data_IF_278948443591
#
_entry.id   IF_278948443591
#
_cell.length_a   1.000
_cell.length_b   1.000
_cell.length_c   1.000
_cell.angle_alpha   90.00
_cell.angle_beta   90.00
_cell.angle_gamma   90.00
#
_symmetry.space_group_name_H-M   'P 1'
#
loop_
_entity.id
_entity.type
_entity.pdbx_description
1 polymer ?
#
# COMPACT_ATOMS: atom_id res chain seq x y z
N UNK A 1 -21.22 -17.43 28.65
CA UNK A 1 -22.08 -17.06 27.48
C UNK A 1 -20.56 -17.08 26.89
N UNK A 2 -20.50 -17.18 25.52
CA UNK A 2 -19.42 -17.00 24.08
C UNK A 2 -19.41 -15.95 23.60
N UNK A 3 -18.30 -15.56 23.54
CA UNK A 3 -17.94 -14.33 22.85
C UNK A 3 -19.18 -13.83 21.53
N UNK A 4 -19.65 -15.52 20.74
CA UNK A 4 -20.44 -15.00 19.62
C UNK A 4 -21.24 -14.16 19.83
N UNK A 5 -22.22 -14.74 21.45
CA UNK A 5 -23.43 -14.82 21.79
C UNK A 5 -23.31 -13.21 22.35
N UNK A 6 -22.11 -12.80 23.15
CA UNK A 6 -22.30 -11.54 23.24
C UNK A 6 -21.92 -10.58 21.76
N UNK A 7 -21.17 -10.77 21.20
CA UNK A 7 -21.43 -10.07 19.45
C UNK A 7 -22.55 -10.04 19.28
N UNK A 8 -23.91 -11.16 19.19
CA UNK A 8 -25.08 -11.06 18.87
C UNK A 8 -25.90 -10.04 19.59
N UNK A 9 -26.11 -10.28 20.76
CA UNK A 9 -26.41 -9.11 21.72
C UNK A 9 -26.21 -7.61 21.42
N UNK A 10 -24.48 -7.17 21.41
CA UNK A 10 -24.46 -6.26 21.26
C UNK A 10 -25.17 -5.66 19.96
N UNK A 11 -25.19 -6.49 18.70
CA UNK A 11 -25.29 -6.15 17.32
C UNK A 11 -26.55 -5.82 17.34
N UNK A 12 -27.53 -6.62 18.58
CA UNK A 12 -29.05 -6.32 18.44
C UNK A 12 -29.77 -5.02 19.46
N UNK A 13 -28.58 -4.70 19.68
CA UNK A 13 -29.01 -3.10 20.44
C UNK A 13 -28.33 -2.05 19.96
N UNK A 14 -27.88 -2.06 19.07
CA UNK A 14 -26.81 -1.11 18.40
C UNK A 14 -27.46 -0.36 16.89
N UNK A 15 -27.21 0.96 16.75
CA UNK A 15 -28.06 1.76 16.27
C UNK A 15 -27.57 1.10 14.55
N UNK A 16 -27.64 1.36 13.88
CA UNK A 16 -27.47 1.03 12.07
C UNK A 16 -25.79 1.53 11.85
N UNK A 17 -25.81 2.95 11.88
CA UNK A 17 -24.39 3.61 11.63
C UNK A 17 -23.69 3.08 12.57
N UNK A 18 -23.26 2.25 13.33
CA UNK A 18 -22.53 1.44 14.01
C UNK A 18 -22.29 0.23 13.84
N UNK A 19 -23.21 -0.58 13.10
CA UNK A 19 -23.13 -1.75 12.32
C UNK A 19 -22.49 -1.26 11.14
N UNK A 20 -22.61 -0.50 10.48
CA UNK A 20 -21.87 -0.69 8.85
C UNK A 20 -19.91 -0.36 9.53
N UNK A 21 -20.26 0.43 10.05
CA UNK A 21 -18.81 0.78 10.60
C UNK A 21 -17.78 -0.65 11.34
N UNK A 22 -18.96 -1.40 12.21
CA UNK A 22 -18.86 -3.04 12.51
C UNK A 22 -18.68 -3.66 11.62
N UNK A 23 -19.17 -3.52 10.75
CA UNK A 23 -19.20 -4.76 9.32
C UNK A 23 -18.19 -4.31 8.53
N UNK A 24 -17.66 -2.98 7.97
CA UNK A 24 -16.19 -2.60 7.61
C UNK A 24 -15.16 -3.39 8.41
N UNK A 25 -15.22 -2.88 9.58
CA UNK A 25 -13.98 -3.23 10.34
C UNK A 25 -13.92 -4.94 10.65
N UNK A 26 -15.10 -5.82 10.45
CA UNK A 26 -14.49 -6.93 10.73
C UNK A 26 -14.52 -7.98 9.14
N UNK A 27 -14.88 -7.38 8.01
CA UNK A 27 -14.93 -7.59 6.40
C UNK A 27 -12.66 -7.76 6.90
N UNK A 28 -12.43 -5.86 7.17
CA UNK A 28 -11.32 -5.43 6.96
C UNK A 28 -10.31 -7.40 8.13
N UNK A 29 -10.94 -7.38 9.26
CA UNK A 29 -10.04 -8.44 9.60
C UNK A 29 -10.40 -10.09 9.28
N UNK A 30 -11.07 -10.20 8.52
CA UNK A 30 -11.39 -11.68 7.74
C UNK A 30 -10.08 -11.51 6.66
N UNK A 31 -9.98 -10.04 6.28
CA UNK A 31 -9.14 -10.08 4.93
C UNK A 31 -7.62 -9.96 5.12
N UNK A 32 -7.28 -9.42 6.59
CA UNK A 32 -5.82 -9.31 7.27
C UNK A 32 -5.41 -10.80 7.26
N UNK A 33 -6.64 -11.57 7.88
CA UNK A 33 -6.34 -12.97 8.28
C UNK A 33 -6.47 -13.74 7.51
N UNK A 34 -7.10 -13.72 5.76
CA UNK A 34 -6.51 -14.18 4.90
C UNK A 34 -5.29 -14.02 4.29
N UNK A 35 -4.23 -12.68 4.62
CA UNK A 35 -3.79 -12.98 3.74
C UNK A 35 -2.24 -13.08 4.58
N UNK A 36 -2.45 -13.45 5.87
CA UNK A 36 -1.44 -13.96 6.62
C UNK A 36 -1.20 -15.23 6.78
N UNK A 37 -2.53 -15.90 6.25
CA UNK A 37 -2.40 -17.40 5.78
C UNK A 37 -1.85 -17.63 4.45
N UNK A 38 -2.35 -16.70 3.56
CA UNK A 38 -1.60 -17.07 2.20
C UNK A 38 -0.29 -16.62 2.27
N UNK A 39 0.32 -15.98 2.89
CA UNK A 39 2.18 -15.86 3.35
C UNK A 39 2.39 -16.71 4.28
N UNK A 40 2.31 -17.76 4.60
CA UNK A 40 2.20 -18.83 5.70
C UNK A 40 2.62 -20.45 4.54
N UNK A 41 1.40 -20.52 3.42
CA UNK A 41 1.61 -21.71 2.83
C UNK A 41 2.95 -21.48 1.39
N UNK A 42 3.46 -20.54 0.83
CA UNK A 42 4.30 -20.52 -0.12
C UNK A 42 6.08 -20.99 0.55
N UNK A 43 6.06 -22.08 -0.19
CA UNK A 43 7.63 -22.66 0.13
C UNK A 43 8.50 -21.74 -0.69
N UNK A 44 9.45 -20.92 -0.54
CA UNK A 44 10.73 -20.74 -0.94
C UNK A 44 10.83 -20.56 -2.55
N UNK A 45 11.07 -19.02 -3.30
CA UNK A 45 11.36 -18.61 -4.23
C UNK A 45 12.74 -18.18 -4.40
N UNK A 46 13.75 -18.82 -3.65
CA UNK A 46 14.97 -17.82 -3.65
C UNK A 46 15.13 -18.09 -5.23
N UNK A 47 14.83 -16.57 -5.97
CA UNK A 47 15.80 -15.84 -7.15
C UNK A 47 16.72 -15.97 -6.59
N UNK A 48 17.36 -16.75 -7.71
CA UNK A 48 19.03 -16.94 -8.07
C UNK A 48 18.65 -15.72 -9.09
N UNK A 49 19.85 -14.80 -9.47
CA UNK A 49 19.74 -14.08 -10.38
C UNK A 49 21.10 -15.00 -11.03
N UNK A 50 20.71 -15.62 -12.02
CA UNK A 50 21.71 -15.81 -12.80
C UNK A 50 21.86 -14.88 -13.99
N UNK A 51 22.75 -14.45 -14.10
CA UNK A 51 23.58 -13.84 -15.27
C UNK A 51 23.26 -14.33 -16.84
N UNK A 52 23.03 -14.04 -17.17
CA UNK A 52 23.01 -14.58 -18.76
C UNK A 52 23.07 -13.16 -20.20
N UNK A 53 24.01 -13.10 -20.63
CA UNK A 53 23.97 -11.88 -21.56
C UNK A 53 23.18 -12.71 -23.17
N UNK A 54 22.87 -12.12 -23.93
CA UNK A 54 23.10 -12.03 -25.28
C UNK A 54 21.80 -11.90 -26.20
N UNK A 55 22.02 -10.25 -26.37
CA UNK A 55 21.08 -9.24 -27.48
C UNK A 55 20.49 -9.90 -28.96
N UNK A 56 20.12 -8.96 -30.26
CA UNK A 56 19.62 -7.67 -29.97
C UNK A 56 18.81 -7.18 -30.34
N UNK A 57 17.94 -5.96 -30.02
CA UNK A 57 16.76 -5.47 -30.88
C UNK A 57 16.98 -4.28 -31.09
N UNK A 58 17.05 -4.00 -32.14
CA UNK A 58 17.03 -2.58 -32.89
C UNK A 58 15.92 -1.34 -32.42
N UNK A 59 16.05 -0.85 -31.11
CA UNK A 59 15.17 -0.02 -31.09
C UNK A 59 16.14 1.29 -30.26
N UNK A 60 15.70 2.43 -30.40
CA UNK A 60 16.29 3.14 -29.55
C UNK A 60 15.99 3.38 -27.84
N UNK A 61 16.32 2.40 -27.59
CA UNK A 61 15.88 1.48 -25.89
C UNK A 61 16.72 3.07 -24.91
N UNK A 62 15.60 3.72 -24.41
CA UNK A 62 15.90 4.44 -23.22
C UNK A 62 16.47 3.14 -22.17
N UNK A 63 17.75 3.48 -21.92
CA UNK A 63 18.40 3.04 -20.82
C UNK A 63 17.64 3.01 -19.51
N UNK A 64 16.31 2.36 -19.19
CA UNK A 64 15.54 2.44 -17.85
C UNK A 64 16.56 1.19 -17.01
N UNK A 65 17.54 2.75 -16.07
CA UNK A 65 18.17 2.01 -15.27
C UNK A 65 17.07 1.01 -14.18
N UNK A 66 17.14 0.14 -13.78
CA UNK A 66 16.04 -0.60 -13.03
C UNK A 66 16.46 0.54 -11.76
N UNK A 67 14.96 0.72 -11.36
CA UNK A 67 15.53 1.19 -9.65
C UNK A 67 16.38 0.93 -8.77
N UNK A 68 17.39 1.01 -8.30
CA UNK A 68 18.25 0.98 -7.25
C UNK A 68 17.67 0.41 -6.06
N UNK A 69 15.90 0.88 -6.02
CA UNK A 69 15.27 1.09 -4.60
C UNK A 69 14.98 -0.84 -4.44
N UNK A 70 15.19 -1.42 -3.13
CA UNK A 70 14.45 -1.99 -2.60
C UNK A 70 12.93 -1.81 -2.40
N UNK A 71 11.77 -2.59 -2.54
CA UNK A 71 10.47 -2.77 -2.33
C UNK A 71 10.50 -1.52 -1.38
N UNK A 72 9.64 -0.38 -1.67
CA UNK A 72 9.28 0.77 -0.61
C UNK A 72 8.32 -0.34 0.68
N UNK A 73 7.79 -1.12 0.64
CA UNK A 73 6.75 -1.94 1.63
C UNK A 73 7.88 -2.54 2.62
N UNK A 74 9.35 -2.37 2.45
CA UNK A 74 10.09 -2.65 3.59
C UNK A 74 10.42 -1.95 5.05
N UNK A 75 9.71 -0.89 4.61
CA UNK A 75 9.68 0.26 5.62
C UNK A 75 8.46 0.42 6.08
N UNK A 76 6.82 -0.19 5.81
CA UNK A 76 5.77 0.24 5.80
C UNK A 76 5.89 -0.46 7.61
N UNK A 77 5.20 0.42 8.54
CA UNK A 77 5.03 0.44 10.01
C UNK A 77 6.30 0.23 11.14
N UNK A 78 7.39 0.98 10.15
CA UNK A 78 8.29 1.56 10.71
C UNK A 78 8.28 3.02 11.01
N UNK A 79 7.42 3.42 10.78
CA UNK A 79 7.68 4.51 11.03
C UNK A 79 7.02 4.96 12.32
N UNK A 80 7.69 5.74 13.39
CA UNK A 80 7.60 6.30 14.47
C UNK A 80 7.43 7.79 14.35
N UNK A 81 6.75 8.70 15.04
CA UNK A 81 6.78 9.77 15.73
C UNK A 81 4.95 10.47 15.92
N UNK A 82 4.62 11.12 16.45
CA UNK A 82 3.46 12.16 16.21
C UNK A 82 3.58 13.18 15.48
N UNK A 83 4.25 13.44 14.90
CA UNK A 83 4.85 14.53 14.23
C UNK A 83 4.68 15.02 12.19
N UNK A 84 3.61 13.92 12.38
CA UNK A 84 2.54 13.92 10.88
C UNK A 84 2.40 15.31 10.78
N UNK A 85 1.59 15.72 11.52
CA UNK A 85 0.84 17.57 11.02
C UNK A 85 2.26 18.12 11.03
N UNK A 86 2.53 18.50 11.79
CA UNK A 86 3.80 19.70 11.98
C UNK A 86 4.62 19.81 10.47
N UNK A 87 5.37 18.16 9.89
CA UNK A 87 6.02 17.73 8.90
C UNK A 87 4.62 18.41 7.82
N UNK A 88 3.82 17.86 7.77
CA UNK A 88 2.75 17.86 6.60
C UNK A 88 2.69 19.83 6.56
N UNK A 89 2.38 20.35 7.51
CA UNK A 89 2.44 22.15 7.60
C UNK A 89 3.77 22.38 6.67
N UNK A 90 4.80 21.91 6.98
CA UNK A 90 5.77 22.21 6.51
C UNK A 90 6.22 21.97 5.51
N UNK A 91 6.06 20.82 4.50
CA UNK A 91 5.83 20.72 2.85
C UNK A 91 4.73 21.69 2.71
N UNK A 92 3.37 21.81 3.05
CA UNK A 92 2.38 22.95 2.58
C UNK A 92 2.98 24.62 2.79
N UNK A 93 4.03 24.78 3.78
CA UNK A 93 4.44 26.29 4.22
C UNK A 93 5.44 26.38 2.78
N UNK A 94 6.31 25.05 2.17
CA UNK A 94 7.30 24.89 1.62
C UNK A 94 7.15 24.34 0.24
N UNK A 95 6.75 24.03 0.19
CA UNK A 95 5.79 23.89 -1.42
C UNK A 95 5.67 24.98 -2.66
N UNK A 96 6.65 24.64 -3.60
CA UNK A 96 6.46 25.54 -4.83
C UNK A 96 4.81 25.43 -5.23
N UNK A 97 4.40 26.79 -6.48
CA UNK A 97 3.29 26.32 -7.27
C UNK A 97 3.39 25.57 -8.22
N UNK A 98 3.05 24.10 -8.36
CA UNK A 98 3.64 23.86 -9.78
C UNK A 98 2.90 24.82 -10.78
N UNK A 99 3.65 25.23 -12.35
CA UNK A 99 3.20 25.28 -13.30
C UNK A 99 3.17 24.63 -14.24
N UNK A 100 2.60 24.01 -14.87
CA UNK A 100 2.30 23.16 -15.99
C UNK A 100 2.09 24.29 -17.26
N UNK A 101 2.74 23.85 -18.31
CA UNK A 101 2.66 24.21 -19.52
C UNK A 101 1.83 23.79 -20.46
N UNK A 102 0.27 24.38 -20.36
CA UNK A 102 -0.67 23.85 -20.79
C UNK A 102 -0.54 23.93 -22.65
N UNK A 103 0.26 24.86 -23.24
CA UNK A 103 0.28 24.90 -24.16
C UNK A 103 1.30 24.16 -25.30
N UNK A 104 1.92 23.37 -24.43
CA UNK A 104 3.06 22.00 -24.79
C UNK A 104 2.61 20.67 -24.57
N UNK A 105 1.20 20.59 -24.61
CA UNK A 105 0.56 18.79 -24.87
C UNK A 105 0.97 18.46 -25.53
N UNK A 106 1.58 17.29 -25.77
CA UNK A 106 1.88 16.47 -27.28
C UNK A 106 1.26 15.70 -27.48
N UNK A 107 -0.14 14.91 -26.38
CA UNK A 107 -0.90 14.49 -26.92
C UNK A 107 -2.65 15.30 -27.44
N UNK A 108 -2.87 16.53 -27.17
CA UNK A 108 -4.07 17.48 -27.73
C UNK A 108 -3.53 17.36 -29.47
#
# INVERSE_FOLDING_TARGET
MTIKDILIQEIESSPESLLEETLDFLRFLKLKQESVKKAQEQPHQIVETTDSDTQPSNSPQIAYRPASGRSILRHAGTWSGDDFDECLQSVYATRGKAKFDYDLNPFE
#
